data_IF_725223467083
#
_entry.id   IF_725223467083
#
_cell.length_a   1.000
_cell.length_b   1.000
_cell.length_c   1.000
_cell.angle_alpha   90.00
_cell.angle_beta   90.00
_cell.angle_gamma   90.00
#
_symmetry.space_group_name_H-M   'P 1'
#
loop_
_entity.id
_entity.type
_entity.pdbx_description
1 polymer ?
#
# COMPACT_ATOMS: atom_id res chain seq x y z
N UNK A 1 9.02 15.50 28.75
CA UNK A 1 7.66 16.27 27.98
C UNK A 1 7.31 15.57 26.72
N UNK A 2 6.21 14.64 26.60
CA UNK A 2 5.88 14.13 25.54
C UNK A 2 4.05 13.74 25.41
N UNK A 3 3.53 12.93 24.69
CA UNK A 3 2.44 13.11 24.10
C UNK A 3 2.08 11.72 24.02
N UNK A 4 0.44 10.97 24.24
CA UNK A 4 -0.13 10.06 23.82
C UNK A 4 -0.44 10.45 22.78
N UNK A 5 -0.01 9.32 21.55
CA UNK A 5 -0.64 8.62 20.76
C UNK A 5 -1.09 7.73 20.75
N UNK A 6 -2.51 7.48 19.93
CA UNK A 6 -3.54 6.90 19.95
C UNK A 6 -3.34 6.22 18.93
N UNK A 7 -3.70 4.78 18.11
CA UNK A 7 -3.93 4.11 17.30
C UNK A 7 -5.53 3.88 16.83
N UNK A 8 -5.86 4.63 15.79
CA UNK A 8 -7.31 4.29 15.52
C UNK A 8 -7.69 3.00 14.81
N UNK A 9 -8.38 2.55 14.74
CA UNK A 9 -9.14 1.01 14.55
C UNK A 9 -8.63 0.89 13.01
N UNK A 10 -8.04 2.07 12.01
CA UNK A 10 -7.93 2.01 10.68
C UNK A 10 -6.99 2.69 10.40
N UNK A 11 -6.15 2.90 11.12
CA UNK A 11 -5.02 3.33 10.99
C UNK A 11 -3.05 2.47 11.85
N UNK A 12 -2.36 2.56 11.41
CA UNK A 12 -1.15 1.94 12.58
C UNK A 12 -0.60 3.67 12.77
N UNK A 13 0.10 3.52 13.54
CA UNK A 13 0.38 4.75 14.42
C UNK A 13 1.93 4.16 14.38
N UNK A 14 3.28 4.72 13.80
CA UNK A 14 4.68 4.41 13.32
C UNK A 14 5.19 5.61 14.22
N UNK A 15 5.94 5.38 15.45
CA UNK A 15 7.23 6.10 16.20
C UNK A 15 8.21 5.64 15.39
N UNK A 16 9.15 6.41 15.21
CA UNK A 16 10.75 7.04 14.40
C UNK A 16 11.59 7.45 15.60
N UNK A 17 12.54 6.70 15.89
CA UNK A 17 13.36 7.14 17.26
C UNK A 17 13.03 7.77 18.41
N UNK A 18 13.60 8.11 19.45
CA UNK A 18 13.80 8.75 20.81
C UNK A 18 14.40 8.81 21.62
N UNK A 19 14.74 9.33 22.48
CA UNK A 19 15.57 9.02 23.61
C UNK A 19 15.55 7.35 24.50
N UNK A 20 14.25 6.93 24.76
CA UNK A 20 13.81 5.97 25.17
C UNK A 20 13.54 4.31 24.16
N UNK A 21 13.45 4.78 22.92
CA UNK A 21 13.88 3.59 21.85
C UNK A 21 15.15 3.41 21.02
N UNK A 22 15.61 2.69 20.66
CA UNK A 22 17.10 2.32 19.98
C UNK A 22 16.93 2.77 18.38
N UNK A 23 18.42 3.91 18.14
CA UNK A 23 18.14 4.47 17.42
C UNK A 23 17.80 3.79 15.74
N UNK A 24 17.57 2.81 15.58
CA UNK A 24 17.09 2.02 14.18
C UNK A 24 15.87 1.73 14.50
N UNK A 25 14.92 1.33 15.89
CA UNK A 25 14.19 0.81 16.30
C UNK A 25 12.51 1.60 15.70
N UNK A 26 12.18 1.56 14.20
CA UNK A 26 10.88 2.06 14.51
C UNK A 26 9.87 1.06 14.90
N UNK A 27 9.03 1.45 15.99
CA UNK A 27 8.04 0.94 17.08
C UNK A 27 6.72 1.41 15.94
N UNK A 28 5.79 0.12 15.83
CA UNK A 28 4.69 0.09 15.02
C UNK A 28 3.34 -0.23 16.23
N UNK A 29 2.81 0.51 16.04
CA UNK A 29 1.27 0.05 17.26
C UNK A 29 0.22 0.16 15.92
N UNK A 30 -0.95 -0.70 16.24
CA UNK A 30 -1.64 -0.92 15.91
C UNK A 30 -2.96 -0.50 16.40
N UNK A 31 -2.56 -0.79 17.76
CA UNK A 31 -3.92 -0.85 18.69
C UNK A 31 -3.49 -0.19 20.14
N UNK A 32 -4.27 0.48 20.74
CA UNK A 32 -4.36 1.32 22.70
C UNK A 32 -3.64 2.30 21.92
N UNK A 33 -3.07 3.10 23.19
CA UNK A 33 -2.24 4.47 23.79
C UNK A 33 -1.15 4.30 23.89
N UNK A 34 -0.21 5.07 23.12
CA UNK A 34 1.35 4.86 23.63
C UNK A 34 1.97 6.35 23.55
N UNK A 35 2.85 5.90 24.59
CA UNK A 35 3.29 7.42 25.20
C UNK A 35 4.57 7.73 24.28
N UNK A 36 4.74 8.85 23.64
CA UNK A 36 5.59 9.25 22.91
C UNK A 36 6.54 10.46 23.63
N UNK A 37 8.13 10.20 23.06
CA UNK A 37 8.69 11.09 23.44
C UNK A 37 9.15 12.24 22.64
N UNK A 38 9.16 13.28 23.41
CA UNK A 38 9.29 15.03 22.02
C UNK A 38 9.98 14.53 21.04
N UNK A 39 11.13 13.97 21.06
CA UNK A 39 12.10 13.90 20.27
C UNK A 39 11.64 12.44 18.84
N UNK A 40 10.81 11.86 18.91
CA UNK A 40 10.16 11.29 17.89
C UNK A 40 9.50 11.85 17.16
N UNK A 41 9.33 10.85 16.04
CA UNK A 41 8.82 11.32 14.55
C UNK A 41 7.21 10.80 14.66
N UNK A 42 6.21 10.81 14.74
CA UNK A 42 5.09 10.33 14.56
C UNK A 42 4.87 10.24 13.31
N UNK A 43 4.39 9.22 12.42
CA UNK A 43 3.55 9.19 11.21
C UNK A 43 2.55 7.98 11.28
N UNK A 44 1.40 8.31 10.84
CA UNK A 44 0.73 7.42 10.41
C UNK A 44 0.29 6.42 9.20
N UNK A 45 -0.12 5.13 9.48
CA UNK A 45 -0.07 4.57 7.59
C UNK A 45 -1.89 4.23 7.55
N UNK A 46 -2.92 4.82 6.84
CA UNK A 46 -4.18 4.10 7.05
C UNK A 46 -4.28 2.55 6.51
N UNK A 47 -4.81 1.69 7.11
CA UNK A 47 -4.96 0.32 7.13
C UNK A 47 -6.43 -0.06 6.29
N UNK A 48 -6.87 0.70 5.64
CA UNK A 48 -8.26 0.71 5.19
C UNK A 48 -7.79 0.11 3.73
N UNK A 49 -8.77 -0.63 3.43
CA UNK A 49 -9.03 -0.74 1.90
C UNK A 49 -8.91 0.19 0.61
N UNK A 50 -8.45 0.40 -0.47
CA UNK A 50 -8.40 1.56 -1.67
C UNK A 50 -8.60 0.84 -2.48
N UNK A 51 -9.93 1.07 -3.21
CA UNK A 51 -10.42 0.70 -4.41
C UNK A 51 -9.86 1.60 -5.88
N UNK A 52 -9.25 1.09 -6.44
CA UNK A 52 -8.85 2.34 -7.92
C UNK A 52 -9.03 1.21 -9.23
N UNK A 53 -9.27 1.88 -10.20
CA UNK A 53 -9.91 1.76 -11.62
C UNK A 53 -8.61 2.32 -12.50
N UNK A 54 -8.27 1.00 -12.89
CA UNK A 54 -6.93 1.42 -13.89
C UNK A 54 -7.18 1.07 -15.00
N UNK A 55 -7.01 2.11 -15.86
CA UNK A 55 -7.51 2.01 -17.07
C UNK A 55 -5.94 2.23 -18.30
N UNK A 56 -6.66 1.56 -19.38
CA UNK A 56 -5.25 1.08 -20.61
C UNK A 56 -6.46 0.87 -21.90
N UNK A 57 -5.63 1.00 -22.88
CA UNK A 57 -6.12 1.05 -24.35
C UNK A 57 -6.96 0.09 -24.44
N UNK A 58 -8.28 0.33 -24.23
CA UNK A 58 -9.26 -0.83 -24.76
C UNK A 58 -9.88 -1.95 -23.37
N UNK A 59 -9.33 -1.97 -22.25
CA UNK A 59 -9.33 -2.54 -20.85
C UNK A 59 -9.59 -1.42 -19.97
N UNK A 60 -10.63 -1.58 -19.19
CA UNK A 60 -10.90 -1.07 -17.55
C UNK A 60 -10.60 -1.94 -16.58
N UNK A 61 -10.00 -1.98 -15.34
CA UNK A 61 -9.93 -2.35 -14.26
C UNK A 61 -10.88 -2.29 -13.33
N UNK A 62 -10.87 -3.13 -12.22
CA UNK A 62 -10.95 -2.85 -10.73
C UNK A 62 -10.10 -3.33 -10.20
N UNK A 63 -9.29 -2.94 -9.32
CA UNK A 63 -8.73 -3.42 -8.37
C UNK A 63 -8.93 -2.45 -6.82
N UNK A 64 -9.57 -4.01 -5.85
CA UNK A 64 -9.44 -3.76 -4.46
C UNK A 64 -8.39 -4.30 -3.78
N UNK A 65 -7.83 -3.05 -3.15
CA UNK A 65 -6.13 -3.45 -2.53
C UNK A 65 -5.83 -2.66 -1.16
N UNK A 66 -5.49 -3.89 0.12
CA UNK A 66 -5.27 -2.98 1.82
C UNK A 66 -3.98 -3.16 1.66
N UNK A 67 -3.29 -2.54 3.20
CA UNK A 67 -2.37 -2.78 3.49
C UNK A 67 -2.22 -4.09 4.15
N UNK A 68 -1.53 -5.23 4.08
CA UNK A 68 -1.42 -5.99 4.89
C UNK A 68 -0.84 -6.58 6.07
N UNK A 69 -1.17 -6.54 7.64
CA UNK A 69 -0.78 -6.33 8.35
C UNK A 69 0.05 -7.55 9.20
N UNK A 70 1.10 -7.49 7.99
CA UNK A 70 2.58 -8.48 8.40
C UNK A 70 3.46 -7.52 8.60
N UNK A 71 4.87 -8.11 9.68
CA UNK A 71 5.54 -7.11 9.99
C UNK A 71 6.61 -6.96 8.99
N UNK A 72 6.72 -7.72 8.14
CA UNK A 72 7.88 -7.15 6.66
C UNK A 72 7.20 -5.78 6.07
N UNK A 73 5.21 -6.37 5.28
CA UNK A 73 4.82 -5.48 4.49
C UNK A 73 4.24 -4.66 5.49
N UNK A 74 4.05 -4.34 6.49
CA UNK A 74 3.77 -3.28 7.04
C UNK A 74 5.78 -2.28 7.22
N UNK A 75 6.53 -2.83 7.24
CA UNK A 75 7.75 -1.86 7.52
C UNK A 75 8.45 -1.13 5.68
N UNK A 76 7.78 -2.58 4.72
CA UNK A 76 8.35 -1.70 3.40
C UNK A 76 7.07 -0.34 2.89
N UNK A 77 5.39 -0.78 3.42
CA UNK A 77 4.37 0.04 3.48
C UNK A 77 4.95 1.31 4.33
N UNK A 78 5.27 1.65 5.61
CA UNK A 78 6.04 2.49 5.86
C UNK A 78 7.35 3.20 5.03
N UNK A 79 8.65 2.39 4.55
CA UNK A 79 9.43 2.82 3.38
C UNK A 79 8.52 3.84 2.67
N UNK A 80 7.81 3.34 1.80
CA UNK A 80 7.27 3.93 0.66
C UNK A 80 6.16 4.94 0.93
N UNK A 81 4.81 5.36 1.73
CA UNK A 81 3.47 5.41 2.20
C UNK A 81 3.61 6.58 3.25
N UNK A 82 4.92 7.11 4.15
CA UNK A 82 4.64 7.23 5.23
C UNK A 82 4.86 8.40 5.43
N UNK A 83 3.95 9.33 5.99
CA UNK A 83 3.07 10.50 5.87
C UNK A 83 2.34 11.19 4.93
N UNK A 84 2.32 10.37 3.12
CA UNK A 84 1.61 10.55 2.67
C UNK A 84 0.18 10.54 2.57
N UNK A 85 -0.72 11.21 1.86
CA UNK A 85 -1.96 11.61 2.05
C UNK A 85 -2.67 10.44 1.18
N UNK A 86 -4.01 9.89 1.97
CA UNK A 86 -4.83 8.85 1.05
C UNK A 86 -4.74 9.34 -0.44
N UNK A 87 -5.01 10.53 -0.79
CA UNK A 87 -5.08 10.81 -2.31
C UNK A 87 -4.05 10.06 -3.24
N UNK A 88 -2.65 10.45 -2.42
CA UNK A 88 -1.41 10.38 -3.04
C UNK A 88 -1.13 8.54 -3.00
N UNK A 89 -1.24 8.13 -2.28
CA UNK A 89 -1.08 6.77 -2.04
C UNK A 89 -2.64 5.86 -3.27
N UNK A 90 -3.54 6.34 -3.13
CA UNK A 90 -4.12 6.21 -4.30
C UNK A 90 -3.99 6.73 -5.96
N UNK A 91 -3.39 7.49 -5.75
CA UNK A 91 -2.49 8.33 -7.16
C UNK A 91 -1.45 7.05 -7.60
N UNK A 92 -0.64 6.88 -6.39
CA UNK A 92 0.58 5.84 -7.17
C UNK A 92 0.47 4.69 -7.23
N UNK A 93 -0.64 4.08 -6.36
CA UNK A 93 -0.96 3.19 -6.77
C UNK A 93 -2.02 2.74 -8.51
N UNK A 94 -2.67 4.02 -8.88
CA UNK A 94 -3.37 3.42 -10.04
C UNK A 94 -2.34 4.01 -10.68
N UNK A 95 -1.38 4.54 -11.06
CA UNK A 95 -0.32 4.73 -12.11
C UNK A 95 0.67 3.76 -12.26
N UNK A 96 0.76 3.15 -11.01
CA UNK A 96 1.50 1.65 -11.56
C UNK A 96 0.96 0.55 -11.78
N UNK A 97 -0.39 0.60 -11.21
CA UNK A 97 -1.33 -0.17 -12.33
C UNK A 97 -1.64 -0.41 -13.47
N UNK A 98 -1.93 1.35 -13.84
CA UNK A 98 -2.30 1.47 -15.37
C UNK A 98 -0.56 1.18 -16.08
N UNK A 99 0.54 0.89 -15.63
CA UNK A 99 1.85 0.81 -16.28
C UNK A 99 2.20 -0.42 -16.30
N UNK A 100 1.46 -1.48 -15.23
CA UNK A 100 1.77 -2.63 -15.45
C UNK A 100 0.79 -3.22 -16.75
N UNK A 101 -0.55 -3.38 -16.48
CA UNK A 101 -1.50 -3.72 -17.24
C UNK A 101 -1.24 -3.30 -18.92
N UNK A 102 -0.72 -2.10 -19.12
CA UNK A 102 0.06 -2.12 -20.73
C UNK A 102 1.08 -2.23 -21.15
N UNK A 103 2.12 -2.41 -19.70
CA UNK A 103 3.08 -3.64 -20.14
C UNK A 103 2.74 -5.07 -20.37
N UNK A 104 1.42 -5.50 -19.60
CA UNK A 104 0.93 -6.65 -19.78
C UNK A 104 0.43 -6.88 -21.06
N UNK A 105 -0.67 -6.06 -21.92
CA UNK A 105 -1.11 -5.95 -23.23
C UNK A 105 0.17 -5.60 -24.34
N UNK A 106 0.66 -4.83 -23.88
CA UNK A 106 2.11 -4.45 -24.71
C UNK A 106 2.63 -6.29 -25.24
N UNK A 107 3.06 -6.96 -24.42
CA UNK A 107 3.42 -8.05 -24.00
C UNK A 107 2.70 -9.45 -25.03
N UNK A 108 1.37 -8.96 -24.85
CA UNK A 108 0.87 -10.23 -25.81
C UNK A 108 0.28 -10.10 -27.46
N UNK A 109 1.09 -8.79 -27.64
CA UNK A 109 0.83 -8.31 -29.30
C UNK A 109 -0.85 -8.04 -29.74
N UNK A 110 -1.48 -7.77 -29.00
CA UNK A 110 -2.99 -7.51 -29.32
C UNK A 110 -3.96 -8.39 -29.48
N UNK A 111 -3.40 -9.87 -28.57
CA UNK A 111 -4.36 -10.80 -28.54
C UNK A 111 -5.67 -10.38 -27.93
N UNK A 112 -6.65 -10.89 -28.04
CA UNK A 112 -8.17 -10.23 -27.36
C UNK A 112 -8.52 -11.13 -26.63
N UNK A 113 -7.55 -12.05 -25.85
CA UNK A 113 -8.15 -13.41 -24.99
C UNK A 113 -7.85 -12.31 -23.72
N UNK A 114 -8.91 -11.29 -22.96
CA UNK A 114 -9.13 -10.67 -22.03
C UNK A 114 -9.35 -11.27 -20.79
N UNK A 115 -9.16 -12.86 -20.30
CA UNK A 115 -8.95 -13.75 -19.41
C UNK A 115 -7.38 -14.36 -19.59
N UNK A 116 -6.42 -14.19 -20.57
CA UNK A 116 -5.30 -14.52 -20.21
C UNK A 116 -4.82 -12.95 -20.31
N UNK A 117 -4.96 -12.13 -19.83
CA UNK A 117 -4.51 -10.65 -20.08
C UNK A 117 -4.68 -10.56 -18.84
N UNK A 118 -6.04 -10.79 -18.08
CA UNK A 118 -6.47 -10.57 -16.60
C UNK A 118 -5.66 -11.69 -16.14
N UNK A 119 -5.22 -12.94 -15.98
CA UNK A 119 -4.75 -13.33 -15.28
C UNK A 119 -3.12 -12.90 -15.08
N UNK A 120 -2.08 -12.69 -16.11
CA UNK A 120 -1.21 -12.11 -16.09
C UNK A 120 -0.95 -10.57 -15.23
N UNK A 121 -1.81 -9.71 -15.98
CA UNK A 121 -1.55 -8.30 -14.84
C UNK A 121 -2.25 -8.75 -13.14
N UNK A 122 -3.25 -9.50 -12.88
CA UNK A 122 -3.07 -9.86 -11.26
C UNK A 122 -2.43 -10.00 -11.31
N UNK A 123 -1.03 -11.60 -11.72
CA UNK A 123 0.09 -11.68 -11.64
C UNK A 123 1.05 -11.13 -10.71
N UNK A 124 1.14 -10.50 -12.27
CA UNK A 124 2.07 -9.10 -12.41
C UNK A 124 2.21 -8.11 -10.64
N UNK A 125 0.61 -7.36 -10.81
CA UNK A 125 0.17 -6.73 -9.85
C UNK A 125 0.36 -7.26 -8.72
N UNK A 126 0.13 -8.33 -8.22
CA UNK A 126 0.04 -9.11 -7.08
C UNK A 126 1.63 -9.22 -6.41
N UNK A 127 2.32 -9.55 -7.43
CA UNK A 127 4.17 -9.30 -7.07
C UNK A 127 4.77 -8.29 -6.79
N UNK A 128 4.24 -7.24 -7.39
CA UNK A 128 4.78 -5.85 -7.02
C UNK A 128 4.35 -4.97 -5.66
N UNK A 129 2.23 -5.18 -5.75
CA UNK A 129 2.15 -4.91 -4.68
C UNK A 129 2.41 -5.44 -3.30
N UNK A 130 2.96 -6.27 -3.25
CA UNK A 130 3.29 -7.40 -2.23
C UNK A 130 4.54 -6.63 -1.84
N UNK A 131 5.84 -6.69 -2.85
CA UNK A 131 6.71 -5.53 -2.79
C UNK A 131 6.95 -4.06 -1.42
N UNK A 132 5.38 -3.65 -2.01
CA UNK A 132 4.78 -2.13 -1.59
C UNK A 132 4.41 -2.54 0.04
N UNK A 133 3.81 -3.72 0.31
CA UNK A 133 2.99 -4.15 1.48
C UNK A 133 1.41 -4.14 1.19
N UNK A 134 0.90 -3.95 0.43
CA UNK A 134 -0.37 -4.22 -0.17
C UNK A 134 -0.42 -5.57 -0.57
N UNK A 135 -1.42 -5.99 -0.36
CA UNK A 135 -2.42 -7.47 -1.04
C UNK A 135 -3.42 -6.88 -1.66
N UNK A 136 -3.62 -7.75 -2.86
CA UNK A 136 -5.01 -7.58 -3.86
C UNK A 136 -5.99 -8.37 -3.09
N UNK A 137 -7.08 -7.95 -2.73
CA UNK A 137 -8.20 -8.48 -2.37
C UNK A 137 -9.20 -9.31 -3.16
N UNK A 138 -9.05 -8.36 -4.32
CA UNK A 138 -9.94 -8.46 -5.62
C UNK A 138 -9.65 -7.89 -6.63
N UNK A 139 -9.53 -8.55 -8.13
CA UNK A 139 -9.01 -8.22 -9.17
C UNK A 139 -10.02 -8.17 -10.26
N UNK A 140 -10.67 -7.88 -10.87
CA UNK A 140 -11.22 -7.60 -12.25
C UNK A 140 -11.05 -6.89 -13.24
N UNK A 141 -11.22 -7.48 -14.25
CA UNK A 141 -10.74 -6.79 -15.84
C UNK A 141 -12.10 -6.86 -16.63
N UNK A 142 -12.28 -6.07 -17.52
CA UNK A 142 -13.39 -5.33 -18.70
C UNK A 142 -12.62 -4.95 -19.62
#
# INVERSE_FOLDING_TARGET
MGNSHTAEPDSAVVVDGGLCLPKDARALYTDGSHWVSCFAKVQRLPLRTFTVQPECVGFSGVVQCAIVVDANSLSCACDHFLGESDEQIEKVLLEELENRLSKVVATLDGHKDAGEVAEMAQKDASVYLRLMGFGIISYSIR
#
